data_IF_978255287592
#
_entry.id   IF_978255287592
#
_cell.length_a   1.000
_cell.length_b   1.000
_cell.length_c   1.000
_cell.angle_alpha   90.00
_cell.angle_beta   90.00
_cell.angle_gamma   90.00
#
_symmetry.space_group_name_H-M   'P 1'
#
loop_
_entity.id
_entity.type
_entity.pdbx_description
1 polymer ?
#
# COMPACT_ATOMS: atom_id res chain seq x y z
N UNK A 1 38.71 72.33 -41.86
CA UNK A 1 38.75 71.13 -41.76
C UNK A 1 37.68 71.04 -40.54
N UNK A 2 36.34 70.86 -41.06
CA UNK A 2 35.93 71.28 -39.94
C UNK A 2 35.13 69.37 -38.99
N UNK A 3 35.26 69.51 -37.65
CA UNK A 3 35.22 68.44 -37.28
C UNK A 3 33.58 68.65 -36.29
N UNK A 4 32.89 67.92 -36.95
CA UNK A 4 31.07 68.28 -36.29
C UNK A 4 31.35 67.55 -35.01
N UNK A 5 31.03 68.02 -34.17
CA UNK A 5 30.32 67.12 -32.79
C UNK A 5 29.19 66.41 -32.36
N UNK A 6 28.90 65.29 -32.75
CA UNK A 6 27.58 64.65 -32.66
C UNK A 6 27.63 64.86 -31.07
N UNK A 7 26.42 65.10 -30.83
CA UNK A 7 25.58 65.07 -29.20
C UNK A 7 25.07 63.78 -28.99
N UNK A 8 25.19 62.83 -28.39
CA UNK A 8 25.08 61.89 -28.03
C UNK A 8 23.84 61.89 -26.78
N UNK A 9 22.34 62.03 -27.02
CA UNK A 9 21.46 61.83 -25.69
C UNK A 9 21.60 60.32 -25.08
N UNK A 10 21.53 60.39 -23.96
CA UNK A 10 21.31 58.81 -23.23
C UNK A 10 19.98 58.60 -23.50
N UNK A 11 18.90 58.08 -23.32
CA UNK A 11 17.52 58.22 -23.00
C UNK A 11 17.65 57.01 -21.75
N UNK A 12 17.75 57.00 -20.46
CA UNK A 12 17.65 56.30 -19.14
C UNK A 12 16.07 55.82 -19.34
N UNK A 13 15.61 54.81 -19.63
CA UNK A 13 14.70 54.29 -19.73
C UNK A 13 13.97 53.26 -18.59
N UNK A 14 13.69 53.70 -17.57
CA UNK A 14 13.66 52.81 -16.15
C UNK A 14 12.62 51.94 -16.78
N UNK A 15 13.30 50.39 -16.83
CA UNK A 15 12.52 49.39 -16.92
C UNK A 15 11.35 49.06 -15.52
N UNK A 16 10.29 49.39 -15.14
CA UNK A 16 9.71 48.83 -13.81
C UNK A 16 9.53 47.30 -14.28
N UNK A 17 10.23 46.45 -13.45
CA UNK A 17 10.06 44.68 -13.30
C UNK A 17 8.67 45.25 -12.67
N UNK A 18 7.39 44.93 -13.06
CA UNK A 18 6.35 44.55 -12.02
C UNK A 18 6.58 42.84 -11.85
N UNK A 19 6.91 42.87 -10.66
CA UNK A 19 7.31 41.26 -10.27
C UNK A 19 5.72 40.63 -9.50
N UNK A 20 5.45 40.28 -10.90
CA UNK A 20 4.12 38.80 -10.98
C UNK A 20 4.97 37.82 -9.66
N UNK A 21 4.30 38.06 -8.77
CA UNK A 21 4.56 36.94 -7.69
C UNK A 21 4.07 35.51 -8.02
N UNK A 22 4.88 34.39 -8.78
CA UNK A 22 3.92 33.58 -9.01
C UNK A 22 3.12 32.67 -7.36
N UNK A 23 2.22 32.60 -7.33
CA UNK A 23 1.76 32.04 -6.49
C UNK A 23 2.03 30.40 -6.85
N UNK A 24 2.77 29.99 -6.78
CA UNK A 24 2.70 28.26 -7.04
C UNK A 24 2.22 27.85 -5.45
N UNK A 25 1.28 28.22 -5.39
CA UNK A 25 0.18 27.53 -4.01
C UNK A 25 -1.01 26.48 -4.67
N UNK A 26 -0.39 24.96 -4.06
CA UNK A 26 -1.67 23.95 -3.97
C UNK A 26 -2.05 23.64 -5.63
N UNK A 27 -2.56 23.80 -6.67
CA UNK A 27 -2.43 23.53 -7.53
C UNK A 27 -0.89 22.60 -8.34
N UNK A 28 0.22 22.59 -8.47
CA UNK A 28 1.21 22.01 -8.53
C UNK A 28 0.86 20.58 -7.82
N UNK A 29 0.52 20.97 -6.41
CA UNK A 29 0.65 19.45 -5.84
C UNK A 29 -0.15 18.57 -6.12
N UNK A 30 -1.46 18.77 -6.23
CA UNK A 30 -2.87 18.29 -6.94
C UNK A 30 -2.38 17.44 -8.42
N UNK A 31 -1.01 18.47 -9.09
CA UNK A 31 -0.90 17.87 -10.68
C UNK A 31 -0.06 16.44 -10.41
N UNK A 32 0.84 16.60 -9.56
CA UNK A 32 1.69 15.65 -9.71
C UNK A 32 1.02 14.22 -8.98
N UNK A 33 0.10 14.42 -7.84
CA UNK A 33 -0.72 13.50 -7.45
C UNK A 33 -1.71 12.95 -8.76
N UNK A 34 -2.10 13.72 -9.94
CA UNK A 34 -2.82 13.12 -10.69
C UNK A 34 -1.78 12.40 -11.82
N UNK A 35 -0.25 13.32 -12.22
CA UNK A 35 0.15 12.57 -12.97
C UNK A 35 1.00 10.92 -12.50
N UNK A 36 0.93 11.10 -11.28
CA UNK A 36 1.81 9.34 -10.71
C UNK A 36 0.75 8.51 -10.14
N UNK A 37 -0.09 8.71 -10.54
CA UNK A 37 -1.60 7.85 -9.67
C UNK A 37 -1.98 7.70 -8.49
N UNK A 38 -2.70 7.13 -8.11
CA UNK A 38 -2.77 6.71 -6.57
C UNK A 38 -1.41 5.73 -6.19
N UNK A 39 -1.20 6.28 -4.84
CA UNK A 39 -0.22 5.98 -4.20
C UNK A 39 -0.38 3.74 -4.26
N UNK A 40 0.05 2.84 -4.95
CA UNK A 40 0.12 1.62 -4.44
C UNK A 40 1.25 1.17 -3.63
N UNK A 41 1.30 0.91 -2.94
CA UNK A 41 2.33 0.08 -1.90
C UNK A 41 2.45 -1.75 -2.16
N UNK A 42 1.03 -2.14 -2.83
CA UNK A 42 1.67 -3.68 -3.43
C UNK A 42 0.82 -3.79 -4.36
N UNK A 43 0.49 -4.47 -5.40
CA UNK A 43 -0.14 -4.92 -6.60
C UNK A 43 -1.40 -5.65 -6.00
N UNK A 44 -2.39 -4.98 -6.88
CA UNK A 44 -3.67 -5.72 -6.28
C UNK A 44 -4.13 -7.12 -6.73
N UNK A 45 -5.00 -7.72 -6.55
CA UNK A 45 -5.26 -8.99 -6.53
C UNK A 45 -6.11 -9.26 -8.15
N UNK A 46 -5.66 -9.25 -9.08
CA UNK A 46 -5.78 -9.39 -10.33
C UNK A 46 -6.57 -10.81 -10.99
N UNK A 47 -6.61 -12.03 -10.04
CA UNK A 47 -6.77 -13.44 -10.13
C UNK A 47 -8.07 -13.43 -9.37
N UNK A 48 -9.10 -13.75 -10.73
CA UNK A 48 -10.75 -14.00 -10.21
C UNK A 48 -11.17 -15.07 -9.08
N UNK A 49 -10.47 -16.35 -9.84
CA UNK A 49 -10.80 -17.96 -8.98
C UNK A 49 -9.64 -17.45 -7.47
N UNK A 50 -8.83 -16.82 -7.08
CA UNK A 50 -7.95 -16.86 -6.16
C UNK A 50 -9.31 -16.03 -5.51
N UNK A 51 -9.78 -14.91 -5.62
CA UNK A 51 -10.59 -13.51 -5.04
C UNK A 51 -11.74 -14.21 -4.36
N UNK A 52 -11.97 -15.14 -5.06
CA UNK A 52 -13.53 -16.21 -5.42
C UNK A 52 -13.52 -17.18 -3.89
N UNK A 53 -12.20 -17.92 -4.00
CA UNK A 53 -12.06 -19.06 -3.13
C UNK A 53 -11.60 -18.42 -1.48
N UNK A 54 -10.41 -17.68 -1.89
CA UNK A 54 -9.81 -17.04 -0.20
C UNK A 54 -10.55 -15.64 0.20
N UNK A 55 -11.41 -15.12 -0.69
CA UNK A 55 -12.15 -13.96 -0.50
C UNK A 55 -13.54 -14.09 0.17
N UNK A 56 -13.73 -15.54 -0.12
CA UNK A 56 -15.12 -15.82 0.24
C UNK A 56 -15.29 -15.44 1.80
N UNK A 57 -14.59 -15.75 2.57
CA UNK A 57 -14.31 -16.00 3.59
C UNK A 57 -13.31 -15.34 5.11
N UNK A 58 -12.53 -14.67 4.15
CA UNK A 58 -11.98 -12.80 4.82
C UNK A 58 -11.47 -12.25 3.15
N UNK A 59 -10.92 -11.55 3.64
CA UNK A 59 -9.74 -10.48 2.43
C UNK A 59 -9.10 -11.20 2.01
N UNK A 60 -9.14 -11.30 0.28
CA UNK A 60 -8.21 -11.80 -0.22
C UNK A 60 -6.76 -11.45 -0.23
N UNK A 61 -5.54 -12.02 0.42
CA UNK A 61 -4.44 -10.80 0.79
C UNK A 61 -3.55 -10.90 -0.59
N UNK A 62 -3.18 -9.33 -0.95
CA UNK A 62 -2.49 -9.73 -1.99
C UNK A 62 -1.27 -10.73 -1.64
N UNK A 63 -0.46 -11.06 -3.29
CA UNK A 63 0.35 -11.87 -2.95
C UNK A 63 1.65 -11.77 -2.66
N UNK A 64 2.02 -10.29 -2.78
CA UNK A 64 3.09 -9.35 -2.38
C UNK A 64 3.54 -9.13 -1.00
N UNK A 65 2.22 -9.28 -0.35
CA UNK A 65 2.16 -9.53 1.35
C UNK A 65 3.00 -10.46 1.68
N UNK A 66 3.66 -11.63 1.11
CA UNK A 66 4.00 -12.85 2.06
C UNK A 66 5.14 -13.19 0.98
N UNK A 67 6.41 -14.06 1.33
CA UNK A 67 7.20 -14.86 0.51
C UNK A 67 6.65 -15.83 -0.12
N UNK A 68 7.24 -16.33 -1.31
CA UNK A 68 6.90 -17.68 -1.82
C UNK A 68 6.58 -18.87 -0.82
N UNK A 69 8.00 -18.87 -0.34
CA UNK A 69 7.60 -20.01 0.80
C UNK A 69 6.33 -20.31 1.43
N UNK A 70 6.32 -19.19 1.85
CA UNK A 70 4.56 -19.22 3.33
C UNK A 70 3.69 -19.19 2.30
N UNK A 71 3.56 -18.69 0.95
CA UNK A 71 2.03 -19.16 0.34
C UNK A 71 2.22 -20.62 0.12
N UNK A 72 3.30 -21.16 -0.23
CA UNK A 72 3.71 -22.60 -0.87
C UNK A 72 3.26 -23.48 0.35
N UNK A 73 3.60 -22.87 1.86
CA UNK A 73 2.94 -23.46 3.34
C UNK A 73 1.73 -23.76 3.51
N UNK A 74 1.27 -22.51 3.36
CA UNK A 74 -0.49 -22.05 3.60
C UNK A 74 -0.99 -22.71 2.50
N UNK A 75 -0.58 -22.97 1.23
CA UNK A 75 -1.21 -23.89 0.37
C UNK A 75 -1.69 -25.59 0.68
N UNK A 76 -0.02 -26.09 1.26
CA UNK A 76 -0.26 -27.22 1.69
C UNK A 76 -0.91 -27.20 2.27
N UNK A 77 -1.85 -26.67 3.31
CA UNK A 77 -1.73 -27.17 4.83
C UNK A 77 -3.29 -26.55 4.60
N UNK A 78 -4.42 -26.66 3.45
CA UNK A 78 -5.66 -26.12 3.37
C UNK A 78 -6.76 -26.89 4.39
N UNK A 79 -5.86 -28.18 4.41
CA UNK A 79 -7.13 -28.67 5.18
C UNK A 79 -7.42 -28.24 6.86
N UNK A 80 -6.35 -27.96 7.59
CA UNK A 80 -5.92 -26.72 8.62
C UNK A 80 -5.57 -25.39 8.22
N UNK A 81 -6.22 -24.53 7.72
CA UNK A 81 -6.28 -23.37 7.39
C UNK A 81 -6.38 -22.52 8.89
N UNK A 82 -5.66 -22.51 9.42
CA UNK A 82 -5.76 -21.42 11.22
C UNK A 82 -6.65 -22.34 11.70
N UNK A 83 -6.85 -23.52 11.83
CA UNK A 83 -8.27 -24.36 12.62
C UNK A 83 -9.95 -24.44 11.50
N UNK A 84 -9.42 -23.85 10.21
CA UNK A 84 -10.74 -23.91 9.19
C UNK A 84 -10.30 -25.19 8.34
N UNK A 85 -10.84 -25.59 7.48
CA UNK A 85 -10.66 -26.27 6.05
C UNK A 85 -11.24 -25.41 4.95
N UNK A 86 -10.35 -25.25 4.35
CA UNK A 86 -9.58 -24.39 3.37
C UNK A 86 -9.62 -25.24 1.98
N UNK A 87 -9.93 -26.87 1.95
CA UNK A 87 -9.22 -27.12 1.20
C UNK A 87 -9.95 -27.05 -0.51
N UNK A 88 -9.59 -27.45 -1.53
CA UNK A 88 -9.70 -26.68 -2.74
C UNK A 88 -9.54 -28.56 -3.99
N UNK A 89 -10.44 -28.44 -4.74
CA UNK A 89 -10.11 -29.32 -5.64
C UNK A 89 -8.30 -28.85 -6.33
N UNK A 90 -7.66 -30.06 -6.68
CA UNK A 90 -6.22 -30.18 -6.67
C UNK A 90 -5.94 -29.39 -7.91
N UNK A 91 -6.64 -28.95 -9.00
CA UNK A 91 -6.16 -28.15 -9.75
C UNK A 91 -6.69 -26.67 -9.39
N UNK A 92 -7.51 -26.23 -8.64
CA UNK A 92 -7.52 -24.66 -8.54
C UNK A 92 -6.60 -24.66 -7.10
N UNK A 93 -6.44 -25.45 -6.49
CA UNK A 93 -5.17 -25.39 -5.54
C UNK A 93 -3.75 -25.19 -6.59
N UNK A 94 -3.51 -25.71 -7.75
CA UNK A 94 -2.32 -25.94 -7.77
C UNK A 94 -2.29 -24.07 -8.77
N UNK A 95 -3.73 -24.61 -9.19
CA UNK A 95 -3.35 -22.76 -10.62
C UNK A 95 -3.51 -21.58 -9.23
N UNK A 96 -3.73 -21.65 -8.31
CA UNK A 96 -3.99 -20.48 -7.20
C UNK A 96 -2.36 -20.38 -6.37
N UNK A 97 -2.16 -21.74 -6.20
CA UNK A 97 -0.25 -21.30 -5.64
C UNK A 97 0.24 -21.05 -6.49
N UNK A 98 0.10 -20.97 -7.89
CA UNK A 98 1.30 -21.17 -8.65
C UNK A 98 0.34 -19.51 -9.06
N UNK A 99 -0.08 -18.39 -9.00
CA UNK A 99 -0.56 -17.30 -8.71
C UNK A 99 -0.08 -16.59 -7.83
N UNK A 100 0.14 -16.93 -6.71
CA UNK A 100 0.20 -16.82 -5.46
C UNK A 100 1.87 -16.73 -5.58
N UNK A 101 2.63 -17.92 -5.62
CA UNK A 101 4.33 -17.58 -6.01
C UNK A 101 4.55 -17.23 -6.45
N UNK A 102 3.87 -17.19 -7.81
CA UNK A 102 4.61 -15.82 -9.07
C UNK A 102 4.77 -14.53 -8.57
N UNK A 103 3.55 -14.25 -7.64
CA UNK A 103 3.67 -12.66 -7.65
C UNK A 103 3.80 -12.84 -5.91
N UNK A 104 4.35 -13.31 -5.64
CA UNK A 104 4.65 -13.20 -3.62
C UNK A 104 5.52 -12.09 -3.84
N UNK A 105 6.29 -11.42 -2.56
CA UNK A 105 7.02 -10.42 -1.82
C UNK A 105 8.18 -10.41 -2.43
N UNK A 106 8.75 -11.83 -2.45
CA UNK A 106 10.32 -11.96 -3.12
C UNK A 106 10.43 -12.10 -4.34
N UNK A 107 9.47 -12.16 -4.97
CA UNK A 107 9.37 -12.72 -6.57
C UNK A 107 8.79 -10.86 -7.35
N UNK A 108 8.21 -9.95 -6.93
CA UNK A 108 7.58 -8.79 -7.29
C UNK A 108 9.06 -7.30 -7.29
N UNK A 109 9.03 -6.85 -8.40
CA UNK A 109 10.07 -5.77 -8.15
C UNK A 109 10.16 -4.84 -7.80
N UNK A 110 8.49 -4.73 -7.08
CA UNK A 110 8.43 -3.68 -5.79
C UNK A 110 7.54 -4.23 -4.84
N UNK A 111 7.62 -3.72 -3.91
CA UNK A 111 6.67 -3.75 -2.81
C UNK A 111 6.92 -2.86 -1.48
N UNK A 112 6.20 -2.24 -0.84
CA UNK A 112 6.60 -1.76 0.22
C UNK A 112 6.53 -2.20 1.58
N UNK A 113 5.90 -3.57 1.15
CA UNK A 113 5.91 -4.70 2.11
C UNK A 113 7.30 -5.42 2.11
N UNK A 114 8.29 -5.40 1.49
CA UNK A 114 9.08 -6.03 1.28
C UNK A 114 9.93 -6.10 2.59
N UNK A 115 9.66 -5.54 3.74
CA UNK A 115 9.90 -5.59 5.37
C UNK A 115 9.41 -6.80 6.23
N UNK A 116 7.74 -7.05 5.58
CA UNK A 116 6.93 -8.14 5.75
C UNK A 116 7.79 -9.31 5.32
N UNK A 117 8.23 -9.44 4.12
CA UNK A 117 8.42 -10.92 3.29
C UNK A 117 10.47 -11.30 4.28
N UNK A 118 10.81 -10.30 4.14
CA UNK A 118 12.43 -10.40 5.23
C UNK A 118 11.55 -10.92 6.91
N UNK A 119 10.64 -10.32 7.15
CA UNK A 119 10.41 -10.45 8.46
C UNK A 119 9.99 -11.96 8.75
N UNK A 120 9.80 -12.37 7.88
CA UNK A 120 9.01 -13.68 8.02
C UNK A 120 9.85 -15.68 7.27
N UNK A 121 11.19 -14.43 6.58
CA UNK A 121 12.04 -15.80 6.32
C UNK A 121 12.61 -16.16 7.30
N UNK A 122 12.81 -17.63 7.83
CA UNK A 122 12.74 -18.47 8.94
C UNK A 122 11.69 -18.29 10.42
N UNK A 123 10.64 -17.91 9.80
CA UNK A 123 9.48 -17.90 10.96
C UNK A 123 8.97 -19.69 10.99
N UNK A 124 8.58 -19.82 11.56
CA UNK A 124 7.69 -20.89 12.07
C UNK A 124 5.87 -20.23 11.71
N UNK A 125 5.89 -19.13 12.59
CA UNK A 125 4.23 -18.55 11.89
C UNK A 125 3.95 -18.47 10.08
N UNK A 126 2.79 -18.92 9.56
CA UNK A 126 2.36 -18.59 8.79
C UNK A 126 1.77 -17.30 8.38
N UNK A 127 1.00 -16.80 9.90
CA UNK A 127 0.16 -15.45 9.97
C UNK A 127 1.14 -14.31 9.53
N UNK A 128 0.86 -13.33 8.84
CA UNK A 128 1.07 -12.39 8.47
C UNK A 128 1.21 -10.97 10.01
N UNK A 129 0.09 -11.50 10.62
CA UNK A 129 0.05 -10.53 11.75
C UNK A 129 1.16 -11.01 13.14
N UNK A 130 1.83 -12.17 12.71
CA UNK A 130 3.08 -12.62 13.49
C UNK A 130 3.96 -12.19 12.83
N UNK A 131 4.14 -11.60 12.14
CA UNK A 131 5.80 -10.84 11.74
C UNK A 131 6.16 -9.55 12.31
N UNK A 132 7.33 -9.69 12.36
CA UNK A 132 7.96 -8.06 13.06
C UNK A 132 7.63 -7.02 12.91
N UNK A 133 7.46 -7.29 11.72
CA UNK A 133 6.95 -5.92 10.78
C UNK A 133 5.67 -5.45 10.80
N UNK A 134 4.58 -6.41 11.34
CA UNK A 134 3.34 -6.07 11.30
C UNK A 134 3.15 -5.47 13.00
N UNK A 135 3.70 -6.35 13.97
CA UNK A 135 3.40 -5.92 15.18
C UNK A 135 3.85 -4.29 15.28
N UNK A 136 5.13 -4.22 14.58
CA UNK A 136 5.91 -2.99 15.08
C UNK A 136 4.92 -1.53 14.24
N UNK A 137 3.88 -2.43 13.78
CA UNK A 137 3.80 -1.00 12.68
C UNK A 137 1.83 -1.03 13.05
N UNK A 138 1.54 -1.97 14.20
CA UNK A 138 -0.04 -1.74 14.82
C UNK A 138 0.18 -2.42 16.46
N UNK A 139 1.59 -2.13 17.13
CA UNK A 139 1.65 -1.97 18.53
C UNK A 139 0.87 -0.65 19.12
N UNK A 140 0.79 0.45 18.64
CA UNK A 140 0.22 1.69 19.48
C UNK A 140 -1.63 1.25 19.59
N UNK A 141 -1.98 0.65 18.37
CA UNK A 141 -3.26 0.22 18.12
C UNK A 141 -3.92 -0.98 19.31
N UNK A 142 -4.74 -0.63 20.70
CA UNK A 142 -5.34 -1.24 21.33
C UNK A 142 -6.47 -2.49 21.40
N UNK A 143 -6.19 -3.37 21.86
CA UNK A 143 -6.84 -4.79 21.64
C UNK A 143 -8.00 -4.40 21.64
N UNK A 144 -8.94 -3.65 22.27
CA UNK A 144 -10.27 -3.09 22.63
C UNK A 144 -11.08 -2.29 20.96
N UNK A 145 -10.03 -1.89 20.53
CA UNK A 145 -10.80 -1.90 18.99
C UNK A 145 -10.27 -2.34 17.92
N UNK A 146 -9.80 -3.37 18.50
CA UNK A 146 -9.67 -4.41 17.36
C UNK A 146 -10.91 -5.87 17.57
N UNK A 147 -9.62 -6.80 18.53
CA UNK A 147 -10.64 -8.00 18.99
C UNK A 147 -11.67 -7.70 20.11
N UNK A 148 -12.03 -6.57 20.54
CA UNK A 148 -12.65 -6.11 21.57
C UNK A 148 -14.04 -5.02 20.80
N UNK A 149 -13.69 -5.29 19.44
CA UNK A 149 -14.79 -4.62 18.29
C UNK A 149 -15.49 -5.39 17.60
N UNK A 150 -16.42 -5.63 17.98
CA UNK A 150 -17.20 -7.00 17.13
C UNK A 150 -17.49 -6.31 15.43
N UNK A 151 -17.30 -4.79 15.18
CA UNK A 151 -17.34 -4.58 13.80
C UNK A 151 -15.65 -4.82 13.04
N UNK A 152 -14.88 -5.55 13.78
CA UNK A 152 -13.49 -5.26 13.51
C UNK A 152 -13.00 -7.00 13.63
N UNK A 153 -13.08 -7.15 14.85
CA UNK A 153 -12.95 -8.55 15.29
C UNK A 153 -11.67 -9.58 15.18
N UNK A 154 -10.50 -9.01 14.41
CA UNK A 154 -9.03 -9.75 14.21
C UNK A 154 -8.44 -8.55 13.30
N UNK A 155 -7.25 -8.69 13.86
CA UNK A 155 -5.91 -7.98 12.87
C UNK A 155 -5.96 -8.98 11.03
N UNK A 156 -6.18 -9.47 11.18
CA UNK A 156 -6.63 -10.17 9.84
C UNK A 156 -7.41 -9.89 8.95
N UNK A 157 -8.68 -8.87 9.38
CA UNK A 157 -9.63 -8.43 8.89
C UNK A 157 -9.01 -6.99 8.42
N UNK A 158 -7.78 -6.87 7.42
CA UNK A 158 -7.01 -5.45 6.72
C UNK A 158 -7.88 -4.39 6.23
N UNK A 159 -8.53 -4.72 5.32
CA UNK A 159 -9.76 -4.21 4.98
C UNK A 159 -10.57 -3.74 5.20
N UNK A 160 -10.98 -3.57 6.73
CA UNK A 160 -11.93 -3.00 8.00
C UNK A 160 -11.28 -1.85 8.31
N UNK A 161 -10.26 -1.38 8.38
CA UNK A 161 -9.20 -0.32 8.48
C UNK A 161 -8.75 0.17 7.63
N UNK A 162 -7.92 -0.19 7.03
CA UNK A 162 -7.48 0.12 5.60
C UNK A 162 -8.30 -0.18 4.98
N UNK A 163 -9.28 0.87 4.22
CA UNK A 163 -10.71 1.07 3.21
C UNK A 163 -9.76 1.27 1.93
N UNK A 164 -8.41 1.48 1.16
CA UNK A 164 -8.07 0.99 0.17
C UNK A 164 -7.24 -0.14 -0.01
N UNK A 165 -7.61 -1.01 1.22
CA UNK A 165 -6.58 -2.26 1.26
C UNK A 165 -6.61 -2.88 -0.36
N UNK A 166 -7.87 -3.18 -0.58
CA UNK A 166 -8.28 -3.70 -2.19
C UNK A 166 -7.73 -3.19 -3.43
N UNK A 167 -7.26 -1.71 -3.48
CA UNK A 167 -6.22 -1.16 -4.15
C UNK A 167 -4.90 -1.09 -4.26
N UNK A 168 -4.71 -2.25 -2.99
CA UNK A 168 -3.03 -2.29 -2.68
C UNK A 168 -2.22 -0.80 -1.88
N UNK A 169 -3.06 -0.34 -1.32
CA UNK A 169 -2.75 0.95 -0.61
C UNK A 169 -3.30 0.90 0.77
N UNK A 170 -2.07 0.88 1.65
CA UNK A 170 -1.91 0.90 3.21
C UNK A 170 -1.76 2.24 3.76
N UNK A 171 -2.01 3.10 2.74
CA UNK A 171 -1.95 4.48 3.58
C UNK A 171 -2.24 4.80 4.98
N UNK A 172 -1.09 4.73 6.05
CA UNK A 172 -1.59 5.22 7.43
C UNK A 172 -2.38 6.31 8.03
N UNK A 173 -2.43 7.32 6.65
CA UNK A 173 -3.26 8.66 6.79
C UNK A 173 -4.41 8.21 6.40
N UNK A 174 -4.99 7.22 6.01
CA UNK A 174 -6.26 6.77 5.03
C UNK A 174 -6.82 5.67 6.57
N UNK A 175 -5.99 5.45 7.25
CA UNK A 175 -6.95 4.26 8.60
C UNK A 175 -8.04 4.76 9.06
N UNK A 176 -9.27 4.02 9.21
CA UNK A 176 -10.04 4.43 9.90
C UNK A 176 -10.91 2.87 10.90
N UNK A 177 -10.33 3.29 12.09
CA UNK A 177 -11.20 2.30 12.79
C UNK A 177 -12.83 2.16 12.81
N UNK A 178 -13.49 1.29 12.89
CA UNK A 178 -14.94 1.08 12.91
C UNK A 178 -15.11 1.75 14.03
N UNK A 179 -16.42 2.24 14.73
CA UNK A 179 -16.65 2.93 15.66
C UNK A 179 -15.76 3.74 16.59
N UNK A 180 -14.78 4.38 16.15
CA UNK A 180 -13.08 5.02 16.28
C UNK A 180 -13.11 5.92 15.71
N UNK A 181 -13.55 5.90 14.32
CA UNK A 181 -13.52 6.72 13.58
C UNK A 181 -11.83 6.78 12.90
N UNK A 182 -11.19 8.32 12.14
CA UNK A 182 -9.80 8.39 11.76
C UNK A 182 -8.55 7.69 13.05
N UNK A 183 -7.65 6.62 12.34
CA UNK A 183 -6.66 6.27 13.70
C UNK A 183 -5.42 7.89 13.08
N UNK A 184 -5.33 8.68 13.78
CA UNK A 184 -4.00 9.08 13.84
C UNK A 184 -2.63 9.07 14.60
N UNK A 185 -1.84 8.61 14.59
CA UNK A 185 -0.71 8.29 15.33
C UNK A 185 -0.17 9.48 15.68
N UNK A 186 -0.23 9.96 16.85
CA UNK A 186 0.11 11.19 17.50
C UNK A 186 2.09 10.81 17.58
#
# INVERSE_FOLDING_TARGET
MNMKKALVVTVLGGLSVAGAGLVIGDEGERRWGEIVGPRQDVATVDNEQYSGECGSCHFAYQPGLLPAATWTQIMQGLSDHFGENAELADAERTAISDYLTANAADRAGYSRFAGIGRSMQGSSSLRITDSAYFRRKHHEVPARLVSGNPEVGSFARCDTCHTTAAQGNYDEHRVRIPGAGRWDDD
#
